data_IF_914782534569
#
_entry.id   IF_914782534569
#
_cell.length_a   1.000
_cell.length_b   1.000
_cell.length_c   1.000
_cell.angle_alpha   90.00
_cell.angle_beta   90.00
_cell.angle_gamma   90.00
#
_symmetry.space_group_name_H-M   'P 1'
#
loop_
_entity.id
_entity.type
_entity.pdbx_description
1 polymer ?
#
# COMPACT_ATOMS: atom_id res chain seq x y z
N UNK A 1 -40.09 8.68 4.97
CA UNK A 1 -39.04 8.89 4.20
C UNK A 1 -39.22 9.09 2.84
N UNK A 2 -39.35 9.85 1.81
CA UNK A 2 -39.74 9.75 0.63
C UNK A 2 -37.83 9.50 -0.29
N UNK A 3 -37.79 8.60 -0.74
CA UNK A 3 -37.07 8.51 -1.58
C UNK A 3 -36.51 10.03 -2.69
N UNK A 4 -35.40 10.75 -1.89
CA UNK A 4 -35.15 12.60 -2.69
C UNK A 4 -35.22 11.52 -4.39
N UNK A 5 -35.64 11.30 -5.55
CA UNK A 5 -35.74 11.51 -6.63
C UNK A 5 -34.23 12.23 -7.64
N UNK A 6 -34.61 13.67 -6.99
CA UNK A 6 -33.50 14.70 -7.55
C UNK A 6 -31.70 13.61 -7.51
N UNK A 7 -31.85 12.91 -5.81
CA UNK A 7 -30.75 13.03 -5.86
C UNK A 7 -30.06 11.49 -6.24
N UNK A 8 -31.25 10.73 -6.59
CA UNK A 8 -30.79 9.38 -7.21
C UNK A 8 -30.31 9.93 -8.60
N UNK A 9 -31.30 10.49 -9.51
CA UNK A 9 -31.23 11.22 -10.88
C UNK A 9 -29.60 11.58 -10.66
N UNK A 10 -28.97 12.32 -9.97
CA UNK A 10 -27.92 13.22 -10.07
C UNK A 10 -26.69 12.39 -9.95
N UNK A 11 -26.85 11.00 -8.64
CA UNK A 11 -25.97 9.79 -8.58
C UNK A 11 -25.68 9.12 -9.60
N UNK A 12 -27.24 8.44 -10.77
CA UNK A 12 -27.07 7.93 -11.42
C UNK A 12 -26.19 8.31 -13.00
N UNK A 13 -26.00 9.64 -13.06
CA UNK A 13 -25.47 10.50 -13.94
C UNK A 13 -23.84 10.47 -13.17
N UNK A 14 -22.93 10.37 -12.65
CA UNK A 14 -21.93 10.19 -12.03
C UNK A 14 -21.90 8.87 -11.61
N UNK A 15 -22.86 7.86 -11.35
CA UNK A 15 -22.09 6.43 -11.49
C UNK A 15 -22.21 6.42 -12.87
N UNK A 16 -22.58 6.56 -13.87
CA UNK A 16 -22.77 5.75 -15.23
C UNK A 16 -21.48 6.46 -15.83
N UNK A 17 -21.21 8.03 -15.59
CA UNK A 17 -20.26 8.05 -16.10
C UNK A 17 -18.64 7.66 -15.16
N UNK A 18 -18.67 7.58 -14.02
CA UNK A 18 -17.73 6.76 -13.70
C UNK A 18 -17.13 5.98 -14.15
N UNK A 19 -18.24 4.51 -14.43
CA UNK A 19 -18.26 3.39 -14.34
C UNK A 19 -17.82 3.35 -16.18
N UNK A 20 -18.33 4.21 -17.06
CA UNK A 20 -17.73 4.18 -18.43
C UNK A 20 -16.43 4.41 -18.20
N UNK A 21 -15.83 6.00 -17.31
CA UNK A 21 -14.43 5.68 -17.72
C UNK A 21 -13.54 4.83 -16.88
N UNK A 22 -13.78 3.79 -15.98
CA UNK A 22 -13.24 2.61 -14.81
C UNK A 22 -12.99 1.52 -16.42
N UNK A 23 -14.23 1.38 -17.42
CA UNK A 23 -14.24 0.49 -18.86
C UNK A 23 -13.42 0.97 -19.86
N UNK A 24 -13.26 2.09 -20.27
CA UNK A 24 -12.44 2.67 -21.21
C UNK A 24 -10.93 3.33 -21.13
N UNK A 25 -10.95 3.20 -19.90
CA UNK A 25 -9.67 4.18 -19.60
C UNK A 25 -9.50 4.24 -17.94
N UNK A 26 -9.26 2.78 -17.72
CA UNK A 26 -9.17 2.49 -15.87
C UNK A 26 -7.76 3.03 -16.02
N UNK A 27 -6.75 3.07 -16.17
CA UNK A 27 -5.63 4.19 -15.66
C UNK A 27 -5.77 5.20 -15.46
N UNK A 28 -6.60 6.02 -16.28
CA UNK A 28 -6.89 7.06 -15.66
C UNK A 28 -8.04 7.48 -14.79
N UNK A 29 -8.72 6.85 -14.80
CA UNK A 29 -9.81 6.26 -13.57
C UNK A 29 -9.04 6.65 -12.11
N UNK A 30 -7.73 5.32 -12.17
CA UNK A 30 -7.54 5.03 -10.65
C UNK A 30 -6.52 5.89 -10.48
N UNK A 31 -5.52 6.94 -11.62
CA UNK A 31 -4.84 7.94 -11.34
C UNK A 31 -5.74 8.75 -10.63
N UNK A 32 -6.90 9.17 -11.23
CA UNK A 32 -7.74 10.93 -10.43
C UNK A 32 -8.16 10.00 -9.12
N UNK A 33 -8.64 8.49 -9.08
CA UNK A 33 -9.60 8.38 -7.75
C UNK A 33 -7.88 8.38 -6.05
N UNK A 34 -6.40 7.98 -6.80
CA UNK A 34 -5.31 8.42 -5.89
C UNK A 34 -5.22 9.81 -5.94
N UNK A 35 -5.61 10.16 -6.98
CA UNK A 35 -5.02 12.09 -6.01
C UNK A 35 -6.07 12.33 -5.50
N UNK A 36 -7.25 12.09 -5.61
CA UNK A 36 -8.48 12.54 -5.11
C UNK A 36 -8.48 12.10 -3.51
N UNK A 37 -7.07 11.17 -2.79
CA UNK A 37 -7.43 11.13 -1.60
C UNK A 37 -6.91 12.25 -0.64
N UNK A 38 -6.99 11.90 0.72
CA UNK A 38 -8.26 11.01 1.45
C UNK A 38 -9.32 11.01 0.94
N UNK A 39 -10.01 9.81 0.87
CA UNK A 39 -11.56 9.30 0.27
C UNK A 39 -11.53 8.41 1.55
N UNK A 40 -12.80 7.64 1.70
CA UNK A 40 -13.87 7.62 3.03
C UNK A 40 -13.70 5.99 3.02
N UNK A 41 -13.66 5.14 1.73
CA UNK A 41 -14.16 3.72 1.63
C UNK A 41 -12.74 2.92 1.67
N UNK A 42 -11.91 3.87 0.25
CA UNK A 42 -11.03 3.07 -0.22
C UNK A 42 -9.07 3.52 0.31
N UNK A 43 -8.49 2.51 0.92
CA UNK A 43 -7.29 2.95 0.57
C UNK A 43 -6.56 2.74 -0.70
N UNK A 44 -5.23 3.66 -0.79
CA UNK A 44 -4.09 3.58 -1.76
C UNK A 44 -3.82 2.17 -2.40
N UNK A 45 -3.83 1.38 -0.86
CA UNK A 45 -3.62 -0.19 -1.69
C UNK A 45 -4.64 -0.91 -2.12
N UNK A 46 -5.92 -0.59 -1.97
CA UNK A 46 -6.84 -1.16 -2.66
C UNK A 46 -7.04 -1.09 -3.62
N UNK A 47 -6.98 0.50 -3.97
CA UNK A 47 -7.09 0.97 -5.65
C UNK A 47 -6.05 0.60 -6.43
N UNK A 48 -5.03 0.36 -5.88
CA UNK A 48 -3.84 -0.02 -6.68
C UNK A 48 -3.98 -1.27 -7.11
N UNK A 49 -4.23 -2.48 -6.05
CA UNK A 49 -4.66 -4.02 -6.50
C UNK A 49 -5.57 -3.63 -7.63
N UNK A 50 -7.02 -3.40 -7.26
CA UNK A 50 -8.15 -2.79 -8.00
C UNK A 50 -7.59 -2.78 -9.76
N UNK A 51 -6.97 -1.58 -9.49
CA UNK A 51 -5.80 -1.06 -10.82
C UNK A 51 -5.27 -2.27 -11.98
N UNK A 52 -4.67 -3.20 -11.45
CA UNK A 52 -3.75 -4.47 -11.48
C UNK A 52 -4.64 -5.17 -11.84
N UNK A 53 -5.75 -5.51 -11.44
CA UNK A 53 -6.85 -6.47 -11.27
C UNK A 53 -7.34 -5.95 -13.18
N UNK A 54 -7.25 -5.01 -13.56
CA UNK A 54 -7.94 -4.70 -14.82
C UNK A 54 -6.91 -3.99 -15.45
N UNK A 55 -5.61 -4.66 -15.38
CA UNK A 55 -5.03 -4.84 -16.01
C UNK A 55 -4.17 -3.02 -16.50
N UNK A 56 -4.35 -2.57 -15.31
CA UNK A 56 -2.98 -1.32 -15.22
C UNK A 56 -1.83 -1.75 -14.86
N UNK A 57 -0.75 -1.23 -15.86
CA UNK A 57 0.40 -1.37 -15.11
C UNK A 57 0.72 -0.08 -14.36
N UNK A 58 1.20 -0.27 -13.24
CA UNK A 58 1.45 0.17 -11.72
C UNK A 58 2.78 0.76 -11.70
N UNK A 59 3.48 1.79 -11.45
CA UNK A 59 4.86 2.05 -11.59
C UNK A 59 4.82 2.41 -10.66
N UNK A 60 6.39 2.17 -9.43
CA UNK A 60 6.71 2.48 -7.98
C UNK A 60 7.12 4.32 -8.22
N UNK A 61 7.01 5.04 -7.11
CA UNK A 61 7.71 6.65 -6.76
C UNK A 61 9.26 6.24 -7.08
N UNK A 62 9.90 7.30 -8.13
CA UNK A 62 10.69 7.47 -8.61
C UNK A 62 11.43 8.90 -8.37
N UNK A 63 12.32 9.36 -8.57
CA UNK A 63 12.70 10.71 -8.23
C UNK A 63 13.01 11.17 -9.55
N UNK A 64 13.19 9.69 -10.70
CA UNK A 64 13.57 10.68 -11.80
C UNK A 64 12.39 10.88 -12.62
N UNK A 65 11.46 10.16 -12.23
CA UNK A 65 9.93 10.11 -13.33
C UNK A 65 8.72 10.81 -12.58
N UNK A 66 8.80 10.52 -11.12
CA UNK A 66 7.34 10.75 -10.27
C UNK A 66 7.10 12.53 -10.25
N UNK A 67 6.12 12.73 -9.87
CA UNK A 67 5.49 14.08 -9.88
C UNK A 67 5.24 13.72 -8.12
N UNK A 68 4.85 15.17 -7.17
CA UNK A 68 4.06 15.43 -6.27
C UNK A 68 2.48 14.22 -6.36
N UNK A 69 1.91 14.60 -7.38
CA UNK A 69 0.73 13.79 -7.75
C UNK A 69 1.22 12.70 -8.97
N UNK A 70 0.26 11.35 -8.52
CA UNK A 70 0.15 10.15 -9.38
C UNK A 70 -0.26 10.49 -10.67
N UNK A 71 0.82 10.05 -12.06
CA UNK A 71 0.21 10.74 -13.16
C UNK A 71 0.16 9.36 -14.43
N UNK A 72 0.08 9.58 -15.22
CA UNK A 72 -0.09 8.62 -16.47
C UNK A 72 1.16 8.63 -17.45
N UNK A 73 1.99 8.02 -17.03
CA UNK A 73 3.38 7.78 -18.41
C UNK A 73 3.18 7.48 -20.03
N UNK A 74 3.08 8.54 -20.96
CA UNK A 74 2.98 8.02 -22.00
C UNK A 74 4.36 6.89 -22.70
N UNK A 75 4.09 6.17 -23.77
CA UNK A 75 2.93 6.14 -24.87
C UNK A 75 1.67 5.44 -24.11
N UNK A 76 2.19 3.86 -23.41
CA UNK A 76 1.29 2.99 -22.90
C UNK A 76 0.14 3.17 -21.91
N UNK A 77 0.36 4.66 -21.15
CA UNK A 77 -0.44 5.03 -20.16
C UNK A 77 -0.64 3.87 -18.69
N UNK A 78 0.86 3.89 -18.44
CA UNK A 78 1.07 3.19 -17.19
C UNK A 78 1.00 4.63 -16.01
N UNK A 79 0.17 3.71 -14.79
CA UNK A 79 -0.02 4.63 -13.47
C UNK A 79 1.39 4.66 -12.81
N UNK A 80 2.20 5.93 -13.09
CA UNK A 80 3.21 6.30 -11.90
C UNK A 80 2.84 6.75 -11.34
N UNK A 81 3.13 6.27 -9.68
CA UNK A 81 2.75 6.51 -8.61
C UNK A 81 3.68 7.79 -8.18
N UNK A 82 3.39 8.58 -7.23
CA UNK A 82 3.58 9.95 -7.04
C UNK A 82 3.96 10.40 -5.61
N UNK A 83 5.55 10.77 -5.42
CA UNK A 83 5.89 10.93 -4.59
C UNK A 83 5.29 11.70 -2.51
N UNK A 84 3.94 11.85 -3.00
CA UNK A 84 2.62 11.96 -2.45
C UNK A 84 2.58 10.36 -1.33
N UNK A 85 2.53 9.44 -2.34
CA UNK A 85 2.58 8.45 -1.59
C UNK A 85 3.08 7.84 -0.24
N UNK A 86 4.89 8.63 -0.51
CA UNK A 86 6.17 8.43 0.71
C UNK A 86 5.48 8.95 1.96
N UNK A 87 5.39 8.16 2.82
CA UNK A 87 5.02 8.86 4.68
C UNK A 87 5.68 9.83 4.94
N UNK A 88 5.61 10.88 5.32
CA UNK A 88 6.53 11.74 5.55
C UNK A 88 7.10 12.52 5.14
N UNK A 89 7.69 12.57 3.65
CA UNK A 89 7.84 13.13 2.58
C UNK A 89 7.67 14.68 2.79
N UNK A 90 8.26 15.76 2.56
CA UNK A 90 7.54 17.16 2.74
C UNK A 90 7.09 17.17 0.77
N UNK A 91 6.14 18.35 1.43
CA UNK A 91 5.50 18.82 -0.44
C UNK A 91 6.50 19.48 -0.78
N UNK A 92 7.36 20.47 -0.40
CA UNK A 92 7.99 21.48 -0.60
C UNK A 92 9.52 20.74 -1.26
N UNK A 93 10.00 19.41 -0.43
CA UNK A 93 10.74 18.50 -0.57
C UNK A 93 10.76 18.28 -1.86
N UNK A 94 9.84 17.64 -2.25
CA UNK A 94 9.31 16.89 -3.60
C UNK A 94 8.81 18.26 -4.77
N UNK A 95 8.58 19.50 -4.42
CA UNK A 95 8.54 19.83 -5.61
C UNK A 95 9.69 20.41 -5.54
N UNK A 96 10.44 21.16 -4.58
CA UNK A 96 12.09 21.00 -5.01
C UNK A 96 12.87 19.56 -6.12
N UNK A 97 12.52 18.81 -5.49
CA UNK A 97 13.01 17.59 -6.44
C UNK A 97 12.68 17.72 -7.60
N UNK A 98 11.43 17.93 -8.16
CA UNK A 98 10.48 18.13 -9.77
C UNK A 98 11.13 19.16 -10.24
N UNK A 99 11.22 20.44 -9.71
CA UNK A 99 11.96 21.67 -10.36
C UNK A 99 13.15 21.34 -10.47
N UNK A 100 14.00 21.17 -9.78
CA UNK A 100 15.72 20.99 -10.22
C UNK A 100 16.11 19.87 -10.43
N UNK A 101 14.74 18.83 -10.64
CA UNK A 101 15.33 17.81 -12.08
C UNK A 101 15.97 17.89 -13.40
N UNK A 102 17.39 17.36 -13.84
CA UNK A 102 18.33 17.97 -14.90
C UNK A 102 17.08 17.37 -15.70
N UNK A 103 17.48 17.07 -16.99
CA UNK A 103 17.06 16.83 -18.22
C UNK A 103 16.97 14.70 -18.45
N UNK A 104 18.20 14.73 -17.95
CA UNK A 104 18.53 13.23 -18.00
C UNK A 104 18.50 12.51 -16.91
N UNK A 105 17.67 13.22 -16.04
CA UNK A 105 17.63 12.88 -14.55
C UNK A 105 18.42 12.87 -13.31
N UNK A 106 18.59 12.70 -12.16
CA UNK A 106 19.77 12.78 -11.53
C UNK A 106 20.48 11.23 -11.45
N UNK A 107 21.39 11.15 -11.41
CA UNK A 107 22.65 9.71 -11.24
C UNK A 107 23.48 9.78 -10.12
N UNK A 108 23.54 10.49 -8.99
CA UNK A 108 23.62 9.64 -8.00
C UNK A 108 22.71 10.35 -6.11
N UNK A 109 23.00 9.86 -5.71
CA UNK A 109 22.69 10.63 -4.04
C UNK A 109 22.93 12.11 -3.93
N UNK A 110 23.93 11.64 -4.15
CA UNK A 110 24.90 13.38 -4.25
C UNK A 110 24.49 14.47 -4.45
N UNK A 111 24.13 14.22 -6.36
CA UNK A 111 23.55 15.32 -7.22
C UNK A 111 22.56 15.84 -6.68
N UNK A 112 20.95 14.11 -6.32
CA UNK A 112 19.89 14.86 -6.21
C UNK A 112 20.17 15.58 -4.75
N UNK A 113 20.77 15.56 -4.01
CA UNK A 113 20.69 16.04 -2.34
C UNK A 113 21.15 17.50 -2.86
N UNK A 114 22.05 17.68 -3.30
CA UNK A 114 22.35 19.19 -3.87
C UNK A 114 21.53 19.88 -4.58
N UNK A 115 21.23 19.06 -5.90
CA UNK A 115 20.30 20.12 -6.87
C UNK A 115 18.91 20.23 -5.94
N UNK A 116 18.29 19.45 -5.67
CA UNK A 116 17.14 19.60 -5.05
C UNK A 116 17.29 20.10 -3.21
N UNK A 117 18.36 20.28 -3.22
CA UNK A 117 18.80 20.97 -1.72
C UNK A 117 17.70 20.34 -0.73
N UNK A 118 17.46 18.64 -0.54
CA UNK A 118 16.64 17.94 0.21
C UNK A 118 18.06 17.72 1.36
N UNK A 119 16.79 18.09 2.88
CA UNK A 119 17.64 17.23 3.79
C UNK A 119 17.99 16.06 4.13
N UNK A 120 18.25 15.62 5.34
CA UNK A 120 18.55 14.22 5.73
C UNK A 120 17.46 13.40 5.54
N UNK A 121 16.58 13.83 6.35
CA UNK A 121 15.19 13.05 6.28
C UNK A 121 14.14 12.97 5.11
N UNK A 122 14.55 13.88 4.14
CA UNK A 122 13.64 13.78 2.86
C UNK A 122 14.70 12.78 2.13
N UNK A 123 15.86 12.59 2.26
CA UNK A 123 16.45 11.84 1.62
C UNK A 123 16.41 10.20 2.09
N UNK A 124 16.12 9.89 3.58
CA UNK A 124 15.77 8.73 4.37
C UNK A 124 15.01 8.44 3.73
N UNK A 125 13.52 9.17 3.97
CA UNK A 125 12.35 8.61 3.25
C UNK A 125 12.33 8.08 2.05
N UNK A 126 13.12 8.97 0.76
CA UNK A 126 12.97 8.34 -0.12
C UNK A 126 14.38 6.94 -0.38
N UNK A 127 15.39 6.91 0.50
CA UNK A 127 15.33 5.67 0.31
C UNK A 127 14.82 4.35 0.97
N UNK A 128 14.42 4.45 1.94
CA UNK A 128 13.04 3.79 2.44
C UNK A 128 12.51 3.57 1.68
N UNK A 129 11.39 4.07 0.78
CA UNK A 129 10.88 3.98 -0.32
C UNK A 129 11.58 3.63 -1.64
N UNK A 130 12.50 2.95 -1.16
CA UNK A 130 13.33 3.05 -2.66
C UNK A 130 13.12 3.22 -4.03
N UNK A 131 12.75 5.11 -3.87
CA UNK A 131 12.54 5.77 -5.13
C UNK A 131 13.77 6.38 -5.56
N UNK A 132 14.99 6.11 -5.65
CA UNK A 132 15.97 6.18 -6.28
C UNK A 132 16.70 4.65 -7.32
N UNK A 133 15.77 4.03 -8.14
CA UNK A 133 16.53 2.73 -8.53
C UNK A 133 16.74 3.08 -9.70
N UNK A 134 17.10 4.38 -10.42
CA UNK A 134 18.56 4.42 -11.88
C UNK A 134 19.73 4.44 -11.00
N UNK A 135 20.03 4.33 -9.69
CA UNK A 135 21.48 4.98 -9.52
C UNK A 135 21.51 4.57 -8.14
N UNK A 136 20.62 3.23 -7.06
CA UNK A 136 20.77 2.94 -6.25
C UNK A 136 20.43 1.16 -6.69
N UNK A 137 21.41 0.33 -6.58
CA UNK A 137 20.65 -1.13 -6.42
C UNK A 137 19.29 -1.33 -5.55
N UNK A 138 19.53 -1.03 -4.58
CA UNK A 138 18.53 -1.18 -3.78
C UNK A 138 18.25 -0.27 -2.13
N UNK A 139 17.47 -0.49 -1.33
CA UNK A 139 17.34 0.74 -0.45
C UNK A 139 18.05 0.39 0.79
N UNK A 140 19.08 -0.85 0.64
CA UNK A 140 20.03 -0.96 2.05
C UNK A 140 21.36 -0.11 1.04
N UNK A 141 21.55 -0.45 0.11
CA UNK A 141 22.57 0.84 -0.92
C UNK A 141 22.43 2.06 -1.11
N UNK A 142 20.86 2.32 -0.82
CA UNK A 142 20.83 3.58 -1.36
C UNK A 142 20.79 4.80 0.42
N UNK A 143 20.62 4.01 1.65
CA UNK A 143 20.94 4.14 3.28
C UNK A 143 22.40 4.22 3.32
N UNK A 144 23.15 3.37 2.51
CA UNK A 144 24.79 3.78 2.92
C UNK A 144 25.43 4.60 2.14
N UNK A 145 24.83 5.19 1.01
CA UNK A 145 25.47 6.07 0.18
C UNK A 145 25.34 7.62 0.74
N UNK A 146 23.72 7.36 1.49
CA UNK A 146 23.49 8.73 2.19
C UNK A 146 24.41 8.66 3.42
N UNK A 147 24.72 7.65 4.49
CA UNK A 147 25.95 7.63 5.68
C UNK A 147 26.86 7.89 5.54
N UNK A 148 27.70 7.54 3.76
CA UNK A 148 29.10 7.84 2.87
C UNK A 148 29.28 9.52 2.92
N UNK A 149 27.96 10.06 2.84
CA UNK A 149 27.61 11.82 2.51
C UNK A 149 27.79 12.64 3.53
N UNK A 150 29.34 12.34 4.50
CA UNK A 150 29.30 13.08 5.43
C UNK A 150 29.41 14.69 4.70
N UNK A 151 28.69 15.85 5.31
CA UNK A 151 28.98 16.96 4.64
C UNK A 151 30.51 17.39 4.72
N UNK A 152 31.21 18.24 4.03
CA UNK A 152 32.60 18.75 4.33
C UNK A 152 32.18 19.77 5.16
N UNK A 153 32.92 19.85 6.35
CA UNK A 153 32.67 21.22 6.82
C UNK A 153 33.36 22.17 6.16
N UNK A 154 32.55 22.81 5.75
CA UNK A 154 32.95 24.57 4.93
C UNK A 154 34.35 24.88 5.14
N UNK A 155 35.02 24.81 5.69
CA UNK A 155 36.68 25.01 5.83
C UNK A 155 37.48 24.16 4.78
N UNK A 156 36.75 22.91 4.43
CA UNK A 156 37.24 21.99 3.94
C UNK A 156 36.54 21.52 2.42
N UNK A 157 35.62 22.76 2.11
CA UNK A 157 34.59 21.93 0.79
C UNK A 157 35.51 22.29 -0.13
N UNK A 158 36.57 22.71 -0.29
CA UNK A 158 37.39 23.18 -1.43
C UNK A 158 38.68 22.07 -1.81
N UNK A 159 39.09 21.60 -0.77
CA UNK A 159 40.29 20.63 -0.84
C UNK A 159 39.34 19.21 -1.57
N UNK A 160 38.62 18.88 -0.68
CA UNK A 160 37.54 17.69 -0.42
C UNK A 160 37.15 17.01 -1.94
N UNK A 161 36.91 18.42 -3.00
CA UNK A 161 36.39 18.00 -3.94
C UNK A 161 37.36 17.40 -5.03
N UNK A 162 38.10 17.59 -5.03
CA UNK A 162 39.71 17.25 -5.80
C UNK A 162 40.24 15.79 -5.46
N UNK A 163 39.89 15.32 -4.29
CA UNK A 163 40.46 13.98 -3.78
C UNK A 163 39.88 12.85 -3.25
N UNK A 164 38.26 12.85 -3.41
CA UNK A 164 37.48 11.98 -3.59
C UNK A 164 37.27 11.23 -4.68
N UNK A 165 38.38 9.85 -4.00
CA UNK A 165 38.29 8.21 -4.71
C UNK A 165 37.39 7.78 -3.88
N UNK A 166 36.13 7.53 -5.04
CA UNK A 166 34.96 6.40 -3.91
C UNK A 166 35.89 5.15 -4.01
N UNK A 167 35.88 5.24 -2.33
CA UNK A 167 36.04 4.00 -1.38
C UNK A 167 35.33 2.85 -1.75
N UNK A 168 35.69 1.78 -2.04
CA UNK A 168 35.23 0.37 -2.63
C UNK A 168 33.58 0.58 -2.51
N UNK A 169 32.83 0.94 -3.44
CA UNK A 169 31.78 0.30 -3.55
C UNK A 169 31.21 -0.93 -2.96
N UNK A 170 31.02 -0.70 -1.36
CA UNK A 170 30.76 -2.19 -0.95
C UNK A 170 29.57 -2.79 -1.24
N UNK A 171 29.26 -3.87 -1.75
CA UNK A 171 27.99 -4.19 -1.50
C UNK A 171 27.68 -4.93 -1.42
N UNK A 172 26.30 -4.12 -0.51
CA UNK A 172 25.92 -4.79 1.00
C UNK A 172 24.72 -5.86 0.10
N UNK A 173 24.42 -6.81 1.10
CA UNK A 173 23.45 -8.08 1.01
C UNK A 173 22.10 -7.21 0.26
N UNK A 174 21.59 -8.02 -0.64
CA UNK A 174 19.97 -7.41 -1.15
C UNK A 174 19.15 -7.73 -0.26
N UNK A 175 18.00 -6.37 0.17
CA UNK A 175 17.00 -7.06 1.13
C UNK A 175 16.07 -8.31 0.46
N UNK A 176 15.79 -9.44 1.30
CA UNK A 176 14.84 -10.15 1.02
C UNK A 176 13.31 -9.59 0.78
N UNK A 177 12.98 -10.95 -0.29
CA UNK A 177 11.38 -9.99 -0.71
C UNK A 177 10.63 -9.58 0.82
N UNK A 178 10.71 -10.29 1.94
CA UNK A 178 9.58 -10.27 2.49
C UNK A 178 9.77 -8.69 3.40
N UNK A 179 11.44 -8.79 3.73
CA UNK A 179 12.14 -6.89 4.21
C UNK A 179 11.41 -5.81 2.95
N UNK A 180 11.61 -6.15 1.73
CA UNK A 180 11.34 -5.42 0.71
C UNK A 180 9.40 -5.07 0.84
N UNK A 181 9.08 -6.15 0.94
CA UNK A 181 7.45 -5.83 1.48
C UNK A 181 6.74 -5.26 2.81
N UNK A 182 7.84 -5.70 3.53
CA UNK A 182 7.58 -4.60 5.08
C UNK A 182 8.28 -3.29 4.58
N UNK A 183 9.65 -3.20 4.36
CA UNK A 183 9.78 -1.67 4.19
C UNK A 183 8.20 -0.63 3.07
N UNK A 184 8.03 -1.32 2.54
CA UNK A 184 7.10 -0.87 1.34
C UNK A 184 5.72 -0.33 1.80
N UNK A 185 5.34 -1.62 3.21
CA UNK A 185 3.97 -1.05 3.61
C UNK A 185 4.25 -0.34 4.88
N UNK A 186 5.92 0.33 5.55
CA UNK A 186 5.81 0.98 6.07
C UNK A 186 6.22 2.56 5.76
N UNK A 187 6.94 2.28 4.23
CA UNK A 187 7.03 3.78 3.64
C UNK A 187 6.06 4.41 2.82
N UNK A 188 5.09 3.44 2.21
CA UNK A 188 4.13 3.73 1.67
C UNK A 188 2.64 3.23 1.43
N UNK A 189 3.00 2.59 2.59
CA UNK A 189 1.43 1.63 3.16
C UNK A 189 0.91 0.87 2.12
N UNK A 190 2.03 0.31 1.19
CA UNK A 190 1.68 -0.68 0.25
C UNK A 190 2.79 -1.31 -0.61
N UNK A 191 2.16 -2.30 -1.15
CA UNK A 191 3.79 -3.02 -2.16
C UNK A 191 3.26 -3.17 -3.17
N UNK A 192 4.12 -2.59 -4.74
CA UNK A 192 3.99 -3.52 -5.58
C UNK A 192 4.42 -5.28 -5.91
N UNK A 193 5.01 -5.57 -4.57
CA UNK A 193 5.55 -6.87 -4.85
C UNK A 193 4.27 -7.79 -4.73
N UNK A 194 4.87 -8.92 -4.28
CA UNK A 194 3.85 -9.98 -3.75
C UNK A 194 3.07 -9.50 -2.38
N UNK A 195 2.15 -9.79 -2.65
CA UNK A 195 1.14 -9.45 -0.99
C UNK A 195 1.93 -10.49 -0.18
N UNK A 196 1.84 -10.00 1.52
CA UNK A 196 2.74 -10.58 2.21
C UNK A 196 1.92 -11.75 2.70
N UNK A 197 1.08 -12.18 2.49
CA UNK A 197 0.40 -13.39 2.98
C UNK A 197 0.62 -14.72 1.82
N UNK A 198 0.43 -14.26 0.68
CA UNK A 198 1.11 -15.67 -0.07
C UNK A 198 2.65 -15.41 0.08
N UNK A 199 3.74 -15.18 0.59
CA UNK A 199 4.99 -15.32 1.24
C UNK A 199 4.59 -16.13 2.48
N UNK A 200 3.65 -15.40 3.25
CA UNK A 200 3.25 -16.39 4.51
C UNK A 200 2.78 -17.79 4.40
N UNK A 201 1.92 -18.30 3.00
CA UNK A 201 1.23 -19.25 2.61
C UNK A 201 2.55 -19.82 2.26
N UNK A 202 3.29 -19.66 1.71
CA UNK A 202 4.37 -20.12 0.78
C UNK A 202 5.42 -20.47 2.24
N UNK A 203 5.96 -20.09 2.81
CA UNK A 203 6.37 -20.36 4.27
C UNK A 203 5.58 -21.30 5.35
N UNK A 204 4.29 -21.72 4.82
CA UNK A 204 3.59 -22.78 5.55
C UNK A 204 2.67 -21.94 6.86
N UNK A 205 2.94 -20.68 7.08
CA UNK A 205 2.54 -20.44 7.98
C UNK A 205 0.36 -20.19 8.19
N UNK A 206 0.24 -20.48 6.89
CA UNK A 206 -1.27 -20.53 6.85
C UNK A 206 -1.52 -21.76 5.80
N UNK A 207 -0.99 -22.44 5.99
CA UNK A 207 -1.39 -24.27 5.17
C UNK A 207 -3.18 -24.07 5.05
N UNK A 208 -3.70 -24.24 6.26
CA UNK A 208 -5.32 -24.50 6.31
C UNK A 208 -6.36 -23.34 5.99
N UNK A 209 -5.81 -22.22 5.94
CA UNK A 209 -6.43 -21.14 5.36
C UNK A 209 -6.97 -21.10 4.18
N UNK A 210 -8.27 -20.93 3.54
CA UNK A 210 -8.25 -20.52 2.19
C UNK A 210 -8.22 -19.15 2.20
N UNK A 211 -8.17 -19.09 0.91
CA UNK A 211 -7.70 -17.78 0.09
C UNK A 211 -9.27 -16.72 -0.02
N UNK A 212 -9.55 -15.30 -0.82
CA UNK A 212 -10.85 -14.94 -1.06
C UNK A 212 -10.98 -15.90 -2.40
N UNK A 213 -10.49 -16.45 -3.18
CA UNK A 213 -10.82 -16.92 -4.48
C UNK A 213 -11.24 -18.56 -4.28
N UNK A 214 -10.20 -19.39 -3.33
CA UNK A 214 -10.89 -20.46 -2.78
C UNK A 214 -12.50 -20.63 -2.38
N UNK A 215 -12.35 -19.57 -1.29
CA UNK A 215 -13.71 -19.27 -0.87
C UNK A 215 -15.22 -19.01 -1.58
N UNK A 216 -15.01 -18.65 -3.26
CA UNK A 216 -16.42 -18.81 -3.70
C UNK A 216 -16.79 -19.74 -4.57
N UNK A 217 -15.49 -21.02 -4.66
CA UNK A 217 -15.80 -22.23 -4.87
C UNK A 217 -16.48 -23.41 -3.38
N UNK A 218 -16.16 -22.98 -2.48
CA UNK A 218 -17.18 -23.66 -1.37
C UNK A 218 -18.41 -23.57 -0.88
N UNK A 219 -18.87 -24.93 -0.68
CA UNK A 219 -20.15 -24.45 -0.63
C UNK A 219 -20.79 -23.97 0.92
N UNK A 220 -21.90 -23.42 1.18
CA UNK A 220 -22.13 -22.71 1.68
C UNK A 220 -22.58 -23.57 3.04
N UNK A 221 -22.74 -23.31 4.72
CA UNK A 221 -22.56 -23.78 5.58
C UNK A 221 -21.44 -24.88 5.82
N UNK A 222 -20.46 -24.94 5.32
CA UNK A 222 -19.09 -25.27 5.63
C UNK A 222 -18.19 -25.00 6.09
N UNK A 223 -17.79 -25.54 7.69
CA UNK A 223 -16.35 -25.41 7.90
C UNK A 223 -15.72 -24.45 7.62
N UNK A 224 -14.94 -23.56 7.43
CA UNK A 224 -13.72 -22.64 6.77
C UNK A 224 -12.70 -21.75 7.80
N UNK A 225 -11.78 -22.08 7.45
CA UNK A 225 -10.45 -21.17 8.12
C UNK A 225 -9.79 -19.79 6.82
N UNK A 226 -10.09 -19.14 7.83
CA UNK A 226 -9.48 -17.64 6.42
C UNK A 226 -8.41 -17.04 7.56
N UNK A 227 -7.71 -16.28 7.05
CA UNK A 227 -6.65 -15.58 7.09
C UNK A 227 -6.19 -14.19 6.50
N UNK A 228 -6.07 -12.81 7.09
CA UNK A 228 -6.50 -11.41 6.19
C UNK A 228 -5.83 -10.32 6.31
N UNK A 229 -5.33 -9.47 5.96
CA UNK A 229 -5.25 -8.18 6.66
C UNK A 229 -6.07 -7.48 6.93
N UNK A 230 -6.48 -7.04 8.45
CA UNK A 230 -7.24 -6.52 8.57
C UNK A 230 -7.59 -5.06 7.86
N UNK A 231 -8.49 -4.48 6.66
CA UNK A 231 -8.52 -3.16 5.81
C UNK A 231 -9.92 -2.51 6.65
N UNK A 232 -10.67 -2.78 7.36
CA UNK A 232 -11.65 -2.79 7.80
C UNK A 232 -12.57 -2.84 8.88
N UNK A 233 -12.80 -2.43 9.90
CA UNK A 233 -13.66 -2.80 10.59
C UNK A 233 -15.33 -2.09 11.01
N UNK A 234 -16.32 -2.54 10.98
CA UNK A 234 -17.44 -1.46 10.98
C UNK A 234 -18.69 -1.92 12.07
N UNK A 235 -19.33 -1.77 12.90
CA UNK A 235 -20.27 -1.81 13.72
C UNK A 235 -21.08 -0.89 13.64
N UNK A 236 -22.24 -1.04 12.76
CA UNK A 236 -23.36 0.10 12.53
C UNK A 236 -24.30 -0.23 13.64
N UNK A 237 -24.90 1.12 13.45
CA UNK A 237 -25.62 1.27 15.17
C UNK A 237 -26.68 0.59 14.86
N UNK A 238 -27.17 -0.11 13.66
CA UNK A 238 -28.43 -0.42 12.89
C UNK A 238 -28.57 -2.06 13.00
N UNK A 239 -26.98 -2.61 13.24
CA UNK A 239 -26.94 -4.75 13.14
C UNK A 239 -26.84 -4.84 14.40
N UNK A 240 -27.29 -4.68 15.32
CA UNK A 240 -27.90 -4.78 16.79
C UNK A 240 -26.28 -5.43 17.09
N UNK A 241 -25.43 -4.82 17.11
CA UNK A 241 -24.01 -5.05 17.48
C UNK A 241 -23.32 -6.27 16.90
N UNK A 242 -23.29 -6.20 16.07
CA UNK A 242 -22.41 -7.07 14.93
C UNK A 242 -21.44 -6.41 14.13
N UNK A 243 -20.44 -6.73 14.29
CA UNK A 243 -19.08 -6.45 13.61
C UNK A 243 -18.56 -6.67 12.29
N UNK A 244 -18.56 -6.35 11.44
CA UNK A 244 -18.13 -6.61 10.38
C UNK A 244 -16.73 -6.41 10.05
N UNK A 245 -15.83 -7.19 9.64
CA UNK A 245 -14.34 -6.78 9.33
C UNK A 245 -13.97 -7.24 7.96
N UNK A 246 -13.30 -6.59 6.92
CA UNK A 246 -13.07 -6.76 6.12
C UNK A 246 -11.80 -7.44 6.04
N UNK A 247 -11.26 -8.69 5.39
CA UNK A 247 -9.83 -9.19 5.43
C UNK A 247 -9.06 -9.37 4.27
N UNK A 248 -7.71 -8.78 3.64
CA UNK A 248 -7.50 -8.53 2.45
C UNK A 248 -6.30 -9.91 2.42
N UNK A 249 -6.65 -10.68 1.04
CA UNK A 249 -5.17 -11.49 0.85
C UNK A 249 -5.05 -11.16 -0.29
N UNK A 250 -4.05 -11.93 -0.57
CA UNK A 250 -3.28 -12.44 -2.08
C UNK A 250 -3.97 -12.35 -3.39
N UNK A 251 -5.09 -12.58 -2.97
CA UNK A 251 -6.35 -13.06 -4.02
C UNK A 251 -7.79 -12.34 -3.94
N UNK A 252 -7.95 -11.55 -3.09
CA UNK A 252 -9.08 -10.16 -3.17
C UNK A 252 -9.33 -9.70 -1.35
N UNK A 253 -10.64 -9.67 -1.22
CA UNK A 253 -11.59 -9.54 -0.05
C UNK A 253 -12.09 -10.51 0.84
N UNK A 254 -12.07 -10.91 1.79
CA UNK A 254 -13.27 -11.68 2.46
C UNK A 254 -13.89 -10.87 3.39
N UNK A 255 -15.17 -11.21 3.43
CA UNK A 255 -15.87 -10.04 4.46
C UNK A 255 -16.12 -11.39 5.58
N UNK A 256 -16.16 -10.62 7.16
CA UNK A 256 -16.19 -11.85 8.10
C UNK A 256 -17.24 -10.70 8.99
N UNK A 257 -18.28 -11.66 9.28
CA UNK A 257 -19.68 -11.35 10.01
C UNK A 257 -19.32 -11.88 11.47
N UNK A 258 -18.77 -10.72 12.73
CA UNK A 258 -18.67 -11.59 14.09
C UNK A 258 -20.29 -10.50 14.49
N UNK A 259 -20.48 -11.89 15.43
CA UNK A 259 -21.84 -11.83 16.18
C UNK A 259 -21.42 -10.68 17.69
N UNK A 260 -22.40 -10.30 18.16
CA UNK A 260 -22.06 -9.75 19.52
C UNK A 260 -21.69 -10.31 20.19
N UNK A 261 -21.56 -11.67 20.13
CA UNK A 261 -21.36 -12.44 21.55
C UNK A 261 -19.79 -12.76 21.58
N UNK A 262 -19.94 -13.56 20.19
CA UNK A 262 -18.47 -13.25 19.33
C UNK A 262 -17.19 -12.39 19.63
N UNK A 263 -17.49 -11.00 19.30
CA UNK A 263 -17.29 -9.94 19.64
C UNK A 263 -16.83 -9.44 21.47
N UNK A 264 -17.57 -9.90 21.88
CA UNK A 264 -17.67 -9.86 23.46
C UNK A 264 -16.47 -10.72 23.91
N UNK A 265 -16.73 -11.62 23.74
CA UNK A 265 -15.54 -12.78 24.36
C UNK A 265 -14.13 -12.79 23.51
N UNK A 266 -14.46 -12.32 22.63
CA UNK A 266 -13.24 -12.24 22.01
C UNK A 266 -12.50 -10.74 21.29
N UNK A 267 -12.87 -9.78 22.25
CA UNK A 267 -12.61 -8.75 22.04
C UNK A 267 -11.51 -7.69 21.46
N UNK A 268 -10.26 -8.44 22.44
CA UNK A 268 -8.70 -8.44 21.90
C UNK A 268 -8.16 -8.63 20.63
N UNK A 269 -8.71 -9.90 20.03
CA UNK A 269 -8.26 -10.05 18.62
C UNK A 269 -9.02 -9.10 17.64
N UNK A 270 -10.49 -9.39 17.85
CA UNK A 270 -11.00 -8.66 17.15
C UNK A 270 -10.69 -6.95 17.04
N UNK A 271 -10.10 -6.74 17.88
CA UNK A 271 -9.62 -4.38 17.42
C UNK A 271 -7.86 -4.60 17.19
N UNK A 272 -7.13 -5.59 18.05
CA UNK A 272 -5.51 -5.04 17.47
C UNK A 272 -5.13 -5.97 16.42
N UNK A 273 -5.85 -6.98 16.07
CA UNK A 273 -4.99 -7.69 14.87
C UNK A 273 -5.06 -6.99 13.61
N UNK A 274 -4.06 -7.23 13.33
CA UNK A 274 -3.36 -6.47 12.17
C UNK A 274 -3.60 -8.16 10.75
N UNK A 275 -3.12 -8.74 11.41
CA UNK A 275 -3.71 -10.01 10.46
C UNK A 275 -4.41 -10.80 11.60
N UNK A 276 -5.58 -11.05 11.09
CA UNK A 276 -6.27 -11.49 11.62
C UNK A 276 -6.69 -13.19 10.91
N UNK A 277 -6.40 -14.15 11.67
CA UNK A 277 -7.08 -15.73 11.85
C UNK A 277 -8.41 -15.63 11.64
N UNK A 278 -9.38 -16.28 11.21
CA UNK A 278 -10.38 -16.28 11.51
C UNK A 278 -10.95 -17.89 11.19
N UNK A 279 -11.45 -18.82 12.17
CA UNK A 279 -12.50 -20.16 11.89
C UNK A 279 -13.94 -20.08 12.10
N UNK A 280 -14.75 -20.06 10.68
CA UNK A 280 -15.74 -19.84 11.07
C UNK A 280 -16.36 -20.54 9.91
N UNK A 281 -17.70 -20.47 9.58
CA UNK A 281 -19.28 -21.17 8.91
C UNK A 281 -19.15 -20.51 7.60
N UNK A 282 -18.96 -20.97 6.58
CA UNK A 282 -19.22 -20.02 5.14
C UNK A 282 -20.75 -20.04 5.17
N UNK A 283 -21.22 -18.53 5.08
CA UNK A 283 -22.68 -18.25 4.26
C UNK A 283 -22.54 -17.12 3.06
N UNK A 284 -23.19 -18.05 2.38
CA UNK A 284 -23.33 -17.13 1.23
C UNK A 284 -25.02 -16.56 0.49
N UNK A 285 -24.81 -14.99 0.15
CA UNK A 285 -26.06 -14.26 0.11
C UNK A 285 -26.17 -13.80 -1.73
N UNK A 286 -26.50 -14.57 -2.42
CA UNK A 286 -26.55 -14.29 -3.88
C UNK A 286 -24.83 -14.52 -4.35
N UNK A 287 -23.91 -13.55 -5.11
CA UNK A 287 -22.86 -13.56 -4.89
C UNK A 287 -21.97 -13.13 -4.18
N UNK A 288 -22.32 -12.75 -2.69
CA UNK A 288 -21.58 -12.36 -2.26
C UNK A 288 -21.02 -13.46 -0.80
N UNK A 289 -19.98 -13.41 -0.61
CA UNK A 289 -19.40 -14.43 0.95
C UNK A 289 -19.26 -14.22 1.47
N UNK A 290 -19.72 -14.85 2.88
CA UNK A 290 -19.72 -14.01 3.72
C UNK A 290 -18.77 -15.08 5.26
N UNK A 291 -17.72 -15.00 5.72
CA UNK A 291 -17.71 -15.84 6.94
C UNK A 291 -18.37 -15.37 8.64
N UNK A 292 -18.86 -16.26 8.65
CA UNK A 292 -19.59 -16.24 9.98
C UNK A 292 -18.47 -16.44 11.47
N UNK A 293 -18.03 -15.70 11.77
CA UNK A 293 -16.91 -15.68 12.69
C UNK A 293 -17.24 -17.00 14.00
N UNK A 294 -16.72 -18.07 14.32
CA UNK A 294 -16.45 -18.38 15.64
C UNK A 294 -15.85 -18.18 16.44
N UNK A 295 -14.58 -18.36 15.88
CA UNK A 295 -13.33 -18.38 16.64
C UNK A 295 -11.99 -17.28 15.92
N UNK A 296 -11.82 -15.95 16.54
CA UNK A 296 -10.78 -14.85 16.18
C UNK A 296 -9.22 -15.45 16.51
N UNK A 297 -7.88 -15.35 16.00
CA UNK A 297 -6.91 -15.51 16.27
C UNK A 297 -5.96 -14.38 16.25
N UNK A 298 -5.20 -13.61 16.41
CA UNK A 298 -4.17 -12.19 16.23
C UNK A 298 -2.96 -12.99 15.83
N UNK A 299 -2.73 -13.02 14.61
CA UNK A 299 -1.39 -13.60 13.56
C UNK A 299 -0.52 -12.47 13.62
N UNK A 300 -0.83 -11.11 13.87
CA UNK A 300 0.37 -9.86 13.99
C UNK A 300 1.38 -10.18 13.72
N UNK A 301 1.82 -11.30 15.21
CA UNK A 301 3.50 -11.54 14.89
C UNK A 301 4.36 -11.81 14.28
N UNK A 302 3.43 -12.37 13.21
CA UNK A 302 3.98 -12.80 11.40
C UNK A 302 4.01 -11.61 10.80
N UNK A 303 3.50 -10.85 10.92
CA UNK A 303 3.85 -9.10 10.45
C UNK A 303 4.31 -8.11 11.11
N UNK A 304 5.10 -8.17 12.36
CA UNK A 304 5.03 -7.21 13.53
C UNK A 304 5.86 -5.97 12.98
N UNK A 305 5.53 -5.81 12.13
CA UNK A 305 6.08 -4.21 11.14
C UNK A 305 5.63 -3.64 10.56
N UNK A 306 4.38 -4.36 10.16
CA UNK A 306 3.75 -3.68 8.80
C UNK A 306 2.62 -3.10 9.62
N UNK A 307 2.46 -1.46 9.00
CA UNK A 307 1.82 -0.31 9.53
C UNK A 307 0.63 -0.36 8.62
N UNK A 308 -0.21 -1.41 9.10
CA UNK A 308 -1.94 -1.70 8.52
C UNK A 308 -2.41 -0.43 9.10
N UNK A 309 -2.74 0.69 8.41
CA UNK A 309 -3.69 1.35 8.82
C UNK A 309 -5.19 0.98 8.58
N UNK A 310 -5.86 0.17 9.43
CA UNK A 310 -7.23 -0.41 9.41
C UNK A 310 -7.95 1.19 9.61
N UNK A 311 -8.86 1.31 8.93
CA UNK A 311 -9.94 2.44 9.20
C UNK A 311 -10.53 2.21 10.23
N UNK A 312 -11.57 2.39 11.67
CA UNK A 312 -12.35 1.90 12.66
C UNK A 312 -13.16 3.60 11.90
N UNK A 313 -14.34 2.97 11.59
CA UNK A 313 -15.88 3.40 11.49
C UNK A 313 -16.22 3.11 12.60
N UNK A 314 -16.74 4.35 13.36
CA UNK A 314 -17.64 4.36 14.44
C UNK A 314 -19.15 4.65 14.50
#
# INVERSE_FOLDING_TARGET
>A
YGFPESHAASFALLVYVSSWIKRHYPAAFYCALLNSQPMGFYSPSQLVQDARRHDVTVLPPDVNHSQWNHTLESPNRHLRLGLRLIQGLSASGAERLYNNRPAEGYRSTAELRHLAGLNQRDMELLAGANAMPTFTTNRHQAYWQLLEHEQPAELFAKETAAHYQPEHCYQLPEPTEGQNVLADYASQGLTLQRHPLALLREQGHLKFCLNAEQLKNIQPGRPVQVAGLVTGRQRPGSASGVTFVTLEDETGNVNVVVWLETARRQRKPLITARLLHVKGILEREGDIVHVMAGRLSDLSHLIQTLPVNSRDFH
#
